data_IF_316501448659
#
_entry.id   IF_316501448659
#
_cell.length_a   1.000
_cell.length_b   1.000
_cell.length_c   1.000
_cell.angle_alpha   90.00
_cell.angle_beta   90.00
_cell.angle_gamma   90.00
#
_symmetry.space_group_name_H-M   'P 1'
#
loop_
_entity.id
_entity.type
_entity.pdbx_description
1 polymer ?
#
# COMPACT_ATOMS: atom_id res chain seq x y z
N UNK A 1 -4.20 -25.96 5.70
CA UNK A 1 -3.29 -24.61 5.34
C UNK A 1 -2.34 -24.00 6.08
N UNK A 2 -1.31 -23.51 5.71
CA UNK A 2 -0.37 -22.99 6.61
C UNK A 2 0.02 -21.46 6.42
N UNK A 3 -0.21 -20.48 7.60
CA UNK A 3 0.13 -19.39 7.36
C UNK A 3 1.76 -19.01 7.37
N UNK A 4 1.83 -17.90 6.91
CA UNK A 4 3.28 -17.38 6.78
C UNK A 4 3.61 -15.82 7.44
N UNK A 5 4.47 -16.17 8.73
CA UNK A 5 5.00 -15.11 8.89
C UNK A 5 6.36 -15.48 9.44
N UNK A 6 6.93 -16.13 9.28
CA UNK A 6 8.18 -16.69 9.70
C UNK A 6 9.81 -17.06 9.23
N UNK A 7 10.55 -16.83 9.64
CA UNK A 7 11.79 -16.79 9.19
C UNK A 7 12.18 -17.37 8.37
N UNK A 8 13.44 -17.39 7.70
CA UNK A 8 14.24 -18.56 7.13
C UNK A 8 14.47 -19.81 7.64
N UNK A 9 14.69 -21.35 7.58
CA UNK A 9 14.67 -22.36 7.94
C UNK A 9 13.09 -22.67 9.30
N UNK A 10 12.54 -21.67 9.55
CA UNK A 10 11.52 -21.45 10.79
C UNK A 10 10.42 -23.19 9.87
N UNK A 11 9.59 -23.50 10.42
CA UNK A 11 8.89 -25.28 10.15
C UNK A 11 7.41 -24.58 9.91
N UNK A 12 6.65 -24.65 8.60
CA UNK A 12 5.70 -23.93 8.64
C UNK A 12 4.65 -24.82 8.18
N UNK A 13 4.46 -26.24 8.07
CA UNK A 13 3.78 -26.86 8.16
C UNK A 13 4.77 -28.98 7.65
N UNK A 14 3.73 -29.75 7.49
CA UNK A 14 4.03 -30.90 7.65
C UNK A 14 3.63 -31.63 6.92
N UNK A 15 3.70 -32.49 6.48
CA UNK A 15 2.92 -33.97 5.50
C UNK A 15 3.28 -35.01 5.74
N UNK A 16 2.10 -35.47 6.38
CA UNK A 16 1.74 -37.34 6.68
C UNK A 16 2.57 -37.98 5.78
N UNK A 17 3.40 -38.48 6.30
CA UNK A 17 4.53 -39.87 5.52
C UNK A 17 3.60 -41.22 5.53
N UNK A 18 3.71 -41.79 4.75
CA UNK A 18 3.01 -43.33 4.51
C UNK A 18 4.62 -44.11 4.35
N UNK A 19 4.42 -45.01 5.68
CA UNK A 19 6.02 -46.02 5.77
C UNK A 19 6.09 -46.75 4.40
N UNK A 20 6.99 -47.14 3.89
CA UNK A 20 7.53 -47.47 2.65
C UNK A 20 7.65 -46.78 1.67
N UNK A 21 6.85 -45.54 1.54
CA UNK A 21 7.24 -44.67 0.39
C UNK A 21 8.26 -43.85 0.22
N UNK A 22 8.44 -43.39 -0.26
CA UNK A 22 9.68 -42.18 -0.95
C UNK A 22 8.89 -41.20 -1.24
N UNK A 23 9.45 -39.75 -0.97
CA UNK A 23 8.71 -38.72 -1.11
C UNK A 23 9.98 -37.68 -2.22
N UNK A 24 9.42 -37.07 -2.75
CA UNK A 24 10.32 -35.83 -3.22
C UNK A 24 9.96 -34.36 -3.91
N UNK A 25 10.41 -33.33 -3.61
CA UNK A 25 9.88 -32.21 -4.84
C UNK A 25 9.59 -32.30 -5.89
N UNK A 26 8.49 -31.99 -6.78
CA UNK A 26 8.78 -32.01 -8.36
C UNK A 26 8.44 -30.59 -8.47
N UNK A 27 9.39 -30.60 -9.84
CA UNK A 27 9.04 -28.84 -9.95
C UNK A 27 10.33 -28.49 -9.52
N UNK A 28 10.19 -26.82 -9.76
CA UNK A 28 10.71 -25.64 -9.43
C UNK A 28 10.34 -25.40 -7.94
N UNK A 29 10.80 -25.08 -7.01
CA UNK A 29 10.56 -24.76 -5.38
C UNK A 29 11.83 -23.74 -4.68
N UNK A 30 11.41 -22.41 -5.31
CA UNK A 30 12.35 -21.21 -4.93
C UNK A 30 12.47 -20.84 -2.97
N UNK A 31 11.01 -21.29 -2.79
CA UNK A 31 10.63 -20.75 -1.14
C UNK A 31 10.34 -21.89 0.31
N UNK A 32 10.56 -22.80 -0.41
CA UNK A 32 10.29 -24.31 0.49
C UNK A 32 11.36 -24.99 0.44
N UNK A 33 11.62 -25.85 1.83
CA UNK A 33 12.56 -27.14 1.74
C UNK A 33 11.24 -28.28 2.35
N UNK A 34 11.57 -29.32 2.13
CA UNK A 34 10.91 -30.62 2.45
C UNK A 34 11.95 -31.54 2.42
N UNK A 35 11.74 -31.95 4.07
CA UNK A 35 12.32 -33.14 4.61
C UNK A 35 11.59 -34.43 4.00
N UNK A 36 12.24 -35.30 3.77
CA UNK A 36 11.61 -36.70 2.63
C UNK A 36 11.53 -37.93 4.30
N UNK A 37 12.42 -37.38 5.29
CA UNK A 37 12.25 -38.52 6.45
C UNK A 37 11.40 -37.80 7.48
N UNK A 38 10.96 -37.09 7.68
CA UNK A 38 10.01 -36.34 9.02
C UNK A 38 8.73 -35.87 8.44
N UNK A 39 8.56 -35.34 7.36
CA UNK A 39 7.63 -34.37 6.33
C UNK A 39 7.68 -33.37 6.82
N UNK A 40 8.65 -32.57 7.24
CA UNK A 40 8.02 -31.19 7.97
C UNK A 40 8.60 -30.49 6.45
N UNK A 41 7.91 -29.52 6.22
CA UNK A 41 7.99 -28.18 5.14
C UNK A 41 9.02 -26.81 6.09
N UNK A 42 10.04 -26.89 5.08
CA UNK A 42 10.20 -25.29 6.26
C UNK A 42 10.55 -24.20 5.22
N UNK A 43 10.97 -23.21 5.42
CA UNK A 43 10.62 -22.11 4.64
C UNK A 43 12.28 -21.57 4.30
N UNK A 44 12.82 -21.75 3.43
CA UNK A 44 14.16 -21.19 2.49
C UNK A 44 14.46 -20.59 2.13
N UNK A 45 13.87 -19.26 2.05
CA UNK A 45 13.86 -18.02 1.84
C UNK A 45 13.03 -16.76 2.02
N UNK A 46 12.89 -15.66 2.66
CA UNK A 46 11.98 -14.81 2.73
C UNK A 46 10.75 -14.86 1.62
N UNK A 47 9.54 -15.07 1.66
CA UNK A 47 8.21 -14.89 0.85
C UNK A 47 7.80 -12.84 1.23
N UNK A 48 8.05 -12.14 0.20
CA UNK A 48 6.83 -10.61 0.58
C UNK A 48 6.03 -11.60 -0.40
N UNK A 49 4.89 -10.90 0.15
CA UNK A 49 3.69 -10.79 -0.33
C UNK A 49 3.26 -10.20 -2.17
N UNK A 50 3.69 -9.15 -1.63
CA UNK A 50 3.49 -8.23 -2.54
C UNK A 50 4.34 -8.63 -4.38
N UNK A 51 5.32 -8.93 -3.94
CA UNK A 51 5.97 -9.88 -5.09
C UNK A 51 5.16 -10.73 -5.56
N UNK A 52 4.55 -11.85 -4.90
CA UNK A 52 3.77 -12.49 -5.62
C UNK A 52 2.56 -12.60 -6.09
N UNK A 53 2.35 -12.90 -7.39
CA UNK A 53 1.04 -13.42 -8.10
C UNK A 53 -0.30 -13.73 -7.56
N UNK A 54 0.00 -14.35 -6.43
CA UNK A 54 -1.31 -15.35 -5.85
C UNK A 54 -0.79 -15.38 -4.50
N UNK A 55 -1.68 -14.64 -3.60
CA UNK A 55 -1.46 -15.11 -1.88
C UNK A 55 -1.21 -16.60 -1.77
N UNK A 56 -1.69 -17.52 -2.80
CA UNK A 56 -0.70 -19.31 -2.65
C UNK A 56 -0.07 -19.24 -3.36
N UNK A 57 0.89 -19.94 -2.70
CA UNK A 57 2.24 -20.92 -3.57
C UNK A 57 1.71 -22.36 -3.24
N UNK A 58 1.80 -23.36 -4.23
CA UNK A 58 2.07 -24.61 -4.56
C UNK A 58 3.67 -25.38 -4.74
N UNK A 59 3.38 -26.13 -3.66
CA UNK A 59 4.45 -26.75 -3.69
C UNK A 59 3.70 -28.29 -3.91
N UNK A 60 4.51 -29.09 -4.90
CA UNK A 60 4.18 -30.38 -5.53
C UNK A 60 4.84 -31.31 -5.03
N UNK A 61 4.49 -32.31 -3.99
CA UNK A 61 5.24 -33.72 -3.76
C UNK A 61 4.94 -35.01 -4.79
N UNK A 62 5.94 -35.42 -4.90
CA UNK A 62 5.99 -37.11 -5.67
C UNK A 62 5.92 -37.63 -4.62
N UNK A 63 5.17 -39.18 -4.25
CA UNK A 63 5.52 -40.38 -3.61
C UNK A 63 5.53 -41.16 -4.10
N UNK A 64 6.50 -42.44 -4.22
CA UNK A 64 6.66 -43.47 -4.71
C UNK A 64 6.42 -44.75 -3.97
N UNK A 65 4.70 -45.69 -3.98
CA UNK A 65 4.21 -45.85 -5.82
C UNK A 65 3.64 -44.60 -6.54
N UNK A 66 3.57 -44.06 -7.78
CA UNK A 66 3.75 -42.76 -7.79
C UNK A 66 2.28 -42.33 -7.80
N UNK A 67 2.40 -40.95 -6.80
CA UNK A 67 1.29 -40.25 -6.18
C UNK A 67 1.41 -38.95 -5.82
N UNK A 68 0.13 -37.93 -6.34
CA UNK A 68 0.73 -36.57 -6.40
C UNK A 68 0.05 -36.03 -5.55
N UNK A 69 0.95 -35.20 -4.85
CA UNK A 69 0.23 -34.81 -3.74
C UNK A 69 -0.04 -33.12 -3.68
N UNK A 70 -0.41 -32.04 -3.91
CA UNK A 70 -0.56 -30.91 -4.24
C UNK A 70 -0.81 -30.40 -2.48
N UNK A 71 0.46 -29.37 -2.00
CA UNK A 71 0.83 -28.36 -0.52
C UNK A 71 0.46 -27.39 -1.06
N UNK A 72 -0.70 -26.65 -0.81
CA UNK A 72 -1.19 -25.37 -1.02
C UNK A 72 -0.85 -24.13 0.18
N UNK A 73 0.42 -23.66 0.19
CA UNK A 73 0.68 -22.74 1.02
C UNK A 73 0.01 -21.00 0.86
N UNK A 74 -0.32 -20.84 1.83
CA UNK A 74 -1.37 -19.61 2.11
C UNK A 74 -0.21 -17.95 2.71
N UNK A 75 0.45 -17.57 2.28
CA UNK A 75 1.13 -16.06 2.52
C UNK A 75 -0.15 -15.03 2.79
N UNK A 76 0.15 -14.86 4.21
CA UNK A 76 -0.89 -13.85 5.19
C UNK A 76 0.19 -12.36 4.57
N UNK A 77 -0.71 -11.56 4.40
CA UNK A 77 -0.09 -10.19 4.33
C UNK A 77 0.08 -9.92 5.96
N UNK A 78 1.27 -8.16 5.80
CA UNK A 78 1.39 -7.91 6.67
C UNK A 78 1.76 -6.27 6.23
N UNK A 79 0.94 -5.45 7.12
CA UNK A 79 1.00 -3.90 6.80
C UNK A 79 2.30 -3.28 7.02
N UNK A 80 3.39 -3.29 5.85
CA UNK A 80 4.52 -3.26 5.94
C UNK A 80 4.74 -2.43 4.63
N UNK A 81 4.20 -1.96 4.27
CA UNK A 81 3.90 -0.59 3.10
C UNK A 81 3.33 0.32 3.41
N UNK A 82 2.99 1.60 3.02
CA UNK A 82 1.91 2.66 3.52
C UNK A 82 1.82 2.87 2.45
N UNK A 83 0.30 4.01 2.21
CA UNK A 83 -0.11 4.23 1.07
C UNK A 83 0.92 5.18 0.24
N UNK A 84 0.56 5.48 -0.75
CA UNK A 84 1.70 6.20 -1.64
C UNK A 84 0.65 7.12 -2.72
N UNK A 85 0.79 8.51 -3.06
CA UNK A 85 0.45 8.97 -3.73
C UNK A 85 1.01 8.91 -4.89
N UNK A 86 0.38 8.38 -6.64
CA UNK A 86 0.84 8.53 -7.57
C UNK A 86 1.76 9.61 -8.50
N UNK A 87 1.63 10.51 -7.77
CA UNK A 87 2.57 11.84 -8.17
C UNK A 87 2.96 12.55 -6.89
N UNK A 88 4.44 13.25 -6.84
CA UNK A 88 5.19 13.78 -6.03
C UNK A 88 4.29 14.94 -5.58
N UNK A 89 3.34 15.82 -6.56
CA UNK A 89 2.50 17.14 -6.79
C UNK A 89 1.18 16.82 -7.76
N UNK A 90 0.26 17.32 -6.92
CA UNK A 90 -1.46 17.50 -8.17
C UNK A 90 -1.19 19.30 -8.30
N UNK A 91 -1.36 19.27 -9.43
CA UNK A 91 -1.93 20.86 -10.35
C UNK A 91 -3.37 20.68 -10.44
N UNK A 92 -4.13 21.15 -10.00
CA UNK A 92 -5.41 21.47 -9.98
C UNK A 92 -5.94 23.11 -10.58
N UNK A 93 -6.11 23.12 -11.01
CA UNK A 93 -7.16 25.01 -11.78
C UNK A 93 -8.51 24.81 -11.12
N UNK A 94 -9.04 25.59 -10.28
CA UNK A 94 -10.47 25.93 -10.06
C UNK A 94 -10.67 27.28 -10.14
N UNK A 95 -11.56 27.64 -10.73
CA UNK A 95 -12.48 29.06 -11.70
C UNK A 95 -12.78 29.53 -9.65
N UNK A 96 -12.72 30.70 -9.63
CA UNK A 96 -12.42 31.85 -8.91
C UNK A 96 -13.94 31.84 -8.17
N UNK A 97 -15.02 31.58 -9.76
CA UNK A 97 -16.66 32.02 -9.10
C UNK A 97 -17.02 30.41 -9.38
N UNK A 98 -16.11 29.70 -8.71
CA UNK A 98 -16.75 27.74 -8.58
C UNK A 98 -17.94 28.40 -7.31
N UNK A 99 -18.99 27.56 -7.21
CA UNK A 99 -19.81 27.13 -6.17
C UNK A 99 -19.41 26.92 -4.64
N UNK A 100 -19.43 27.14 -3.52
CA UNK A 100 -19.58 26.08 -2.41
C UNK A 100 -19.91 25.01 -2.69
N UNK A 101 -18.81 23.86 -2.45
CA UNK A 101 -19.05 22.44 -2.55
C UNK A 101 -19.10 22.50 -3.89
N UNK A 102 -18.48 22.85 -4.46
CA UNK A 102 -17.68 22.32 -5.85
C UNK A 102 -16.55 21.62 -5.62
N UNK A 103 -16.15 20.20 -6.52
CA UNK A 103 -15.61 19.08 -6.10
C UNK A 103 -14.79 18.54 -7.41
N UNK A 104 -13.34 19.14 -7.45
CA UNK A 104 -12.54 18.72 -7.87
C UNK A 104 -11.87 17.09 -7.79
N UNK A 105 -11.81 16.22 -8.72
CA UNK A 105 -11.15 14.84 -8.39
C UNK A 105 -9.78 14.98 -8.17
N UNK A 106 -9.37 14.32 -7.34
CA UNK A 106 -7.86 14.08 -7.35
C UNK A 106 -7.26 12.88 -7.40
N UNK A 107 -5.89 12.22 -7.62
CA UNK A 107 -5.58 11.19 -7.97
C UNK A 107 -5.26 10.67 -6.16
N UNK A 108 -6.31 9.05 -6.20
CA UNK A 108 -6.04 9.04 -4.51
C UNK A 108 -5.00 8.44 -4.28
N UNK A 109 -4.27 8.27 -3.43
CA UNK A 109 -3.67 7.19 -2.84
C UNK A 109 -3.38 5.71 -2.61
N UNK A 110 -2.65 4.36 -3.03
CA UNK A 110 -3.05 3.41 -3.30
C UNK A 110 -1.88 2.97 -2.59
N UNK A 111 -1.77 1.52 -1.42
CA UNK A 111 -1.39 1.13 -0.77
C UNK A 111 -1.26 -0.78 -1.49
N UNK A 112 -0.13 -0.70 -2.07
CA UNK A 112 0.02 -2.47 -2.44
C UNK A 112 -0.11 -3.53 -1.03
N UNK A 113 0.07 -3.37 -0.31
CA UNK A 113 -0.86 -4.60 0.96
C UNK A 113 -2.17 -5.05 0.40
N UNK A 114 -2.90 -6.16 1.24
CA UNK A 114 -3.76 -7.32 0.77
C UNK A 114 -4.71 -6.59 1.77
N UNK A 115 -6.18 -6.32 1.21
CA UNK A 115 -6.79 -6.31 1.84
C UNK A 115 -7.30 -4.81 2.88
N UNK A 116 -7.44 -4.88 4.27
CA UNK A 116 -7.55 -3.33 5.32
C UNK A 116 -6.00 -3.08 4.95
N UNK A 117 -5.22 -3.71 5.08
CA UNK A 117 -3.57 -3.07 5.58
C UNK A 117 -3.44 -2.03 3.93
N UNK A 118 -3.93 -2.80 2.37
CA UNK A 118 -3.85 -2.24 1.58
C UNK A 118 -5.02 -1.13 1.11
N UNK A 119 -5.74 -0.67 2.43
CA UNK A 119 -7.36 -0.49 1.93
C UNK A 119 -7.08 1.43 2.69
N UNK A 120 -6.82 2.33 2.28
CA UNK A 120 -6.55 4.14 1.98
C UNK A 120 -8.12 3.76 2.73
N UNK A 121 -7.98 4.23 4.33
CA UNK A 121 -9.26 4.84 5.09
C UNK A 121 -9.74 6.47 5.23
N UNK A 122 -8.62 6.62 5.14
CA UNK A 122 -8.85 8.75 5.47
C UNK A 122 -7.83 9.41 4.79
N UNK A 123 -8.03 10.87 4.81
CA UNK A 123 -7.66 11.75 3.89
C UNK A 123 -7.26 12.57 4.97
N UNK A 124 -6.28 13.42 4.76
CA UNK A 124 -6.25 14.92 5.52
C UNK A 124 -5.72 15.86 4.98
N UNK A 125 -5.64 17.02 5.26
CA UNK A 125 -4.62 18.43 5.02
C UNK A 125 -4.12 18.95 6.17
N UNK A 126 -2.66 18.32 6.06
CA UNK A 126 -2.19 18.79 6.99
C UNK A 126 -1.37 20.57 6.73
N UNK A 127 -1.83 20.98 5.83
CA UNK A 127 -1.14 22.71 5.66
C UNK A 127 -1.76 23.02 4.66
N UNK A 128 -1.61 24.22 4.70
CA UNK A 128 -2.70 25.39 3.40
C UNK A 128 -3.53 25.79 3.55
N UNK A 129 -4.69 26.29 3.26
CA UNK A 129 -5.63 26.98 2.80
C UNK A 129 -7.21 25.94 3.56
N UNK A 130 -7.94 27.01 4.50
CA UNK A 130 -9.24 26.53 4.74
C UNK A 130 -10.12 26.39 3.90
N UNK A 131 -9.66 27.30 2.75
CA UNK A 131 -10.57 26.90 1.37
C UNK A 131 -11.24 26.00 1.09
N UNK A 132 -10.36 24.82 0.83
CA UNK A 132 -10.32 23.56 0.79
C UNK A 132 -10.39 22.54 1.73
N UNK A 133 -11.25 21.25 1.35
CA UNK A 133 -11.37 20.14 2.23
C UNK A 133 -11.31 19.02 1.37
N UNK A 134 -10.82 17.66 1.59
CA UNK A 134 -11.15 16.26 1.03
C UNK A 134 -12.63 16.10 1.27
N UNK A 135 -13.04 15.24 0.44
CA UNK A 135 -13.58 14.44 0.53
C UNK A 135 -13.87 12.53 -0.43
N UNK A 136 -13.72 12.06 0.36
CA UNK A 136 -13.10 10.90 0.14
C UNK A 136 -14.50 9.95 -0.02
N UNK A 137 -15.06 9.00 -0.97
CA UNK A 137 -15.42 8.71 -1.07
C UNK A 137 -15.38 6.93 -1.11
N UNK A 138 -16.38 6.18 -0.53
CA UNK A 138 -16.58 4.52 -0.44
C UNK A 138 -15.58 3.73 -1.94
N UNK A 139 -16.12 4.65 -2.96
CA UNK A 139 -15.74 4.22 -4.42
C UNK A 139 -14.33 4.25 -4.63
N UNK A 140 -13.63 4.52 -3.74
CA UNK A 140 -11.96 5.35 -4.00
C UNK A 140 -11.82 6.35 -4.01
N UNK A 141 -12.65 7.25 -4.82
CA UNK A 141 -12.79 8.75 -5.39
C UNK A 141 -12.28 9.72 -4.15
N UNK A 142 -11.20 10.11 -4.88
CA UNK A 142 -10.60 11.33 -4.13
C UNK A 142 -11.33 12.37 -4.70
N UNK A 143 -11.51 13.78 -3.84
CA UNK A 143 -12.03 15.55 -4.21
C UNK A 143 -11.66 16.36 -3.32
N UNK A 144 -10.98 17.10 -4.11
CA UNK A 144 -10.99 18.63 -3.70
C UNK A 144 -12.01 19.24 -3.21
N UNK A 145 -12.73 19.54 -2.72
CA UNK A 145 -13.91 20.16 -2.14
C UNK A 145 -13.93 21.72 -1.99
N UNK A 146 -14.37 22.97 -2.79
CA UNK A 146 -14.13 24.06 -2.28
C UNK A 146 -15.42 24.37 -1.01
N UNK A 147 -14.54 24.93 0.00
CA UNK A 147 -15.81 25.30 1.36
C UNK A 147 -16.06 26.75 1.72
N UNK A 148 -15.09 27.44 0.86
CA UNK A 148 -15.29 29.09 0.67
C UNK A 148 -15.48 29.54 -0.33
N UNK A 149 -16.03 31.11 -0.63
CA UNK A 149 -15.84 31.62 -1.89
C UNK A 149 -14.28 31.67 -2.28
N UNK A 150 -14.03 31.64 -2.98
CA UNK A 150 -12.67 32.04 -3.80
C UNK A 150 -12.48 33.02 -4.21
N UNK A 151 -11.59 34.14 -4.36
CA UNK A 151 -10.68 35.43 -4.51
C UNK A 151 -9.66 35.16 -5.17
N UNK A 152 -9.34 35.18 -6.36
CA UNK A 152 -8.20 35.17 -6.92
C UNK A 152 -7.50 36.67 -6.74
N UNK A 153 -7.46 37.74 -6.61
CA UNK A 153 -7.31 38.67 -6.00
C UNK A 153 -6.57 38.79 -5.20
N UNK A 154 -7.02 38.02 -3.85
CA UNK A 154 -6.62 37.95 -2.66
C UNK A 154 -5.78 36.36 -2.35
N UNK A 155 -6.14 35.56 -3.12
CA UNK A 155 -5.07 34.29 -3.08
C UNK A 155 -5.50 33.53 -4.67
N UNK A 156 -4.09 33.54 -4.94
CA UNK A 156 -4.07 32.96 -6.37
C UNK A 156 -3.57 31.66 -6.77
N UNK A 157 -2.46 31.14 -5.68
CA UNK A 157 -1.63 30.45 -5.65
C UNK A 157 -2.06 29.24 -4.04
N UNK A 158 -2.69 28.59 -3.64
CA UNK A 158 -2.64 27.91 -3.01
C UNK A 158 -2.39 26.68 -2.69
N UNK A 159 -1.73 26.39 -1.59
CA UNK A 159 -0.41 25.37 -1.59
C UNK A 159 -0.98 24.16 -0.34
N UNK A 160 -1.41 22.80 -0.63
CA UNK A 160 -2.03 22.20 0.15
C UNK A 160 -1.07 20.75 0.68
N UNK A 161 -1.38 20.56 1.63
CA UNK A 161 -0.37 19.05 2.25
C UNK A 161 -1.41 18.14 2.93
N UNK A 162 -1.07 16.96 1.60
CA UNK A 162 -2.41 15.97 1.81
C UNK A 162 -1.70 14.86 2.55
N UNK A 163 -2.29 14.14 3.24
CA UNK A 163 -1.68 12.81 3.89
C UNK A 163 -2.85 11.67 3.56
N UNK A 164 -2.55 10.53 3.94
CA UNK A 164 -3.51 9.93 3.23
C UNK A 164 -3.41 8.33 4.50
N UNK A 165 -3.67 7.49 4.70
CA UNK A 165 -4.30 6.78 6.43
C UNK A 165 -4.50 5.18 5.74
N UNK A 166 -3.77 4.42 6.27
CA UNK A 166 -4.24 2.88 5.52
C UNK A 166 -5.40 2.20 7.13
N UNK A 167 -6.07 1.28 6.77
CA UNK A 167 -6.56 0.79 7.55
C UNK A 167 -5.74 -0.50 8.42
N UNK A 168 -4.70 -0.63 8.39
CA UNK A 168 -3.65 -1.76 8.94
C UNK A 168 -3.75 -1.48 10.28
N UNK A 169 -3.00 -2.42 10.97
CA UNK A 169 -2.73 -2.58 12.65
C UNK A 169 -1.49 -2.64 13.14
N UNK A 170 -0.61 -1.93 13.43
CA UNK A 170 -0.47 -0.52 13.26
C UNK A 170 -0.51 0.49 11.73
N UNK A 171 -1.70 1.23 12.09
CA UNK A 171 -2.03 2.24 10.55
C UNK A 171 -0.45 2.57 10.20
N UNK A 172 -0.28 2.76 8.57
CA UNK A 172 0.54 3.36 7.88
C UNK A 172 0.31 4.57 7.40
N UNK A 173 1.37 5.42 7.13
CA UNK A 173 1.23 6.67 6.76
C UNK A 173 2.31 7.66 5.27
N UNK A 174 1.42 8.28 4.82
CA UNK A 174 2.31 9.08 3.60
C UNK A 174 2.29 10.38 3.74
N UNK A 175 3.35 10.65 3.39
CA UNK A 175 3.76 12.19 3.33
C UNK A 175 5.18 12.87 1.97
N UNK A 176 5.12 12.87 0.91
CA UNK A 176 6.55 13.38 0.24
C UNK A 176 6.82 15.18 0.68
N UNK A 177 7.94 14.87 0.73
CA UNK A 177 8.91 16.59 0.63
C UNK A 177 10.08 16.30 0.21
N UNK A 178 10.23 16.73 -0.73
CA UNK A 178 11.38 17.57 -1.51
C UNK A 178 11.46 19.18 -1.94
N UNK A 179 12.24 19.92 -1.52
CA UNK A 179 13.36 20.52 -2.41
C UNK A 179 14.39 20.27 -1.81
N UNK A 180 15.54 19.68 -2.34
CA UNK A 180 16.98 20.11 -1.72
C UNK A 180 17.18 22.08 -1.67
N UNK A 181 17.52 22.28 -0.82
CA UNK A 181 18.14 23.20 -0.58
C UNK A 181 19.17 23.52 0.71
N UNK A 182 20.46 23.27 0.68
CA UNK A 182 21.16 23.27 1.25
C UNK A 182 20.72 24.20 2.55
N UNK A 183 21.33 24.07 3.79
CA UNK A 183 21.57 24.78 5.01
C UNK A 183 19.97 25.18 5.85
N UNK A 184 19.26 24.33 6.63
CA UNK A 184 19.10 24.42 8.03
C UNK A 184 18.46 22.85 8.51
N UNK A 185 19.29 23.26 9.97
CA UNK A 185 19.16 22.12 11.09
C UNK A 185 17.92 22.24 11.77
N UNK A 186 17.18 20.27 11.35
CA UNK A 186 15.69 20.57 11.89
C UNK A 186 15.63 19.61 13.55
N UNK A 187 15.03 20.01 14.24
CA UNK A 187 14.71 19.24 15.77
C UNK A 187 14.08 17.55 15.00
N UNK A 188 14.88 16.73 16.11
CA UNK A 188 15.19 15.23 15.96
C UNK A 188 13.73 14.62 16.20
N UNK A 189 12.10 15.02 16.00
CA UNK A 189 11.55 14.38 16.30
C UNK A 189 10.51 14.22 15.23
N UNK A 190 9.92 13.61 13.96
CA UNK A 190 8.82 13.97 13.84
C UNK A 190 7.75 14.90 12.60
N UNK A 191 8.38 14.79 11.14
CA UNK A 191 7.63 15.78 10.68
C UNK A 191 8.27 16.06 9.33
N UNK A 192 7.34 15.93 8.20
CA UNK A 192 7.69 16.88 6.78
C UNK A 192 6.49 16.65 5.73
N UNK A 193 5.69 17.38 4.83
CA UNK A 193 4.61 17.49 4.43
C UNK A 193 4.93 17.50 2.54
N UNK A 194 4.05 17.58 1.93
CA UNK A 194 3.32 17.99 0.85
C UNK A 194 2.96 18.58 0.01
N UNK A 195 2.63 18.92 -1.46
CA UNK A 195 1.90 20.16 -1.72
C UNK A 195 0.89 19.87 -3.28
N UNK A 196 -0.28 19.99 -3.09
CA UNK A 196 -0.84 20.11 -3.97
C UNK A 196 -1.05 21.69 -4.54
N UNK A 197 -0.80 22.14 -5.58
CA UNK A 197 -0.56 23.39 -6.29
C UNK A 197 -1.72 23.83 -6.72
N UNK A 198 -2.93 24.33 -6.45
CA UNK A 198 -4.24 25.05 -7.09
C UNK A 198 -3.80 26.23 -7.42
N UNK A 199 -3.76 25.87 -8.59
CA UNK A 199 -3.41 27.26 -9.48
C UNK A 199 -5.06 27.77 -9.71
N UNK A 200 -5.79 29.08 -9.33
CA UNK A 200 -6.70 29.46 -9.97
C UNK A 200 -6.31 29.85 -11.75
N UNK A 201 -7.18 29.28 -12.70
CA UNK A 201 -7.33 29.58 -14.09
C UNK A 201 -8.58 30.90 -14.14
N UNK A 202 -8.46 31.97 -14.92
CA UNK A 202 -9.16 32.62 -14.70
C UNK A 202 -10.28 32.32 -16.36
N UNK A 203 -11.16 33.10 -15.84
CA UNK A 203 -12.69 33.21 -16.74
C UNK A 203 -11.74 33.34 -18.33
N UNK A 204 -12.24 32.40 -18.96
CA UNK A 204 -11.74 32.63 -20.61
C UNK A 204 -13.55 33.55 -21.07
N UNK A 205 -13.20 34.68 -21.06
CA UNK A 205 -14.23 35.79 -21.67
C UNK A 205 -15.07 35.26 -22.82
#
# INVERSE_FOLDING_TARGET
>A
MFRLYAAVGSRIGRVELTNGFNYRVSGVNHYFDFDPITGWISLRRTVDREQLRNSTVELLLVASPPSLIHVLITVLDVNDNQPTFPVPFQNVSVIESSAVGTRIPLLPASDPDFGQNGTVIDYGIQGGSALFGLVYRSSGLLYLEVKEQLDREVQQLVVLNLTARDGGDPPSYDIISRPDMSTAAWPSDCCKAERVFVTESANVA
#
